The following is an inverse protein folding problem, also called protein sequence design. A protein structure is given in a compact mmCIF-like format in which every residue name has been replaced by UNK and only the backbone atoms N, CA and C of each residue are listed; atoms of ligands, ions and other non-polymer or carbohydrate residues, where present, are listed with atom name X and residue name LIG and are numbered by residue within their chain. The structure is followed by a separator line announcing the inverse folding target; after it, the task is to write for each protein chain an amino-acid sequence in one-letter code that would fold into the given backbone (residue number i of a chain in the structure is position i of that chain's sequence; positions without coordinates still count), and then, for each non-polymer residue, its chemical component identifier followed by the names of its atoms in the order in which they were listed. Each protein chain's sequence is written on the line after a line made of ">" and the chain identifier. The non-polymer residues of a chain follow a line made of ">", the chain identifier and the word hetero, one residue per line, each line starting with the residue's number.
data_IF_875253081865
#
_entry.id   IF_875253081865
#
_cell.length_a   1.000
_cell.length_b   1.000
_cell.length_c   1.000
_cell.angle_alpha   90.00
_cell.angle_beta   90.00
_cell.angle_gamma   90.00
#
_symmetry.space_group_name_H-M   'P 1'
#
loop_
_entity.id
_entity.type
_entity.pdbx_description
1 polymer ?
#
# COMPACT_ATOMS: atom_id res chain seq x y z
N UNK A 1 19.66 8.25 31.41
CA UNK A 1 18.52 7.54 31.24
C UNK A 1 18.46 7.30 30.00
N UNK A 2 18.94 8.14 28.49
CA UNK A 2 19.39 7.72 27.20
C UNK A 2 19.71 6.37 26.95
N UNK A 3 21.18 6.54 27.60
CA UNK A 3 21.96 5.02 27.24
C UNK A 3 21.89 3.77 27.93
N UNK A 4 21.13 4.25 29.10
CA UNK A 4 19.90 2.62 29.81
C UNK A 4 18.84 2.15 28.63
N UNK A 5 18.70 3.08 28.11
CA UNK A 5 17.54 2.28 27.09
C UNK A 5 17.73 1.69 25.59
N UNK A 6 18.75 2.15 25.43
CA UNK A 6 19.71 1.29 24.17
C UNK A 6 20.37 0.28 24.48
N UNK A 7 20.63 0.14 25.38
CA UNK A 7 21.43 -1.08 26.27
C UNK A 7 20.02 -2.28 25.96
N UNK A 8 19.22 -2.42 26.81
CA UNK A 8 17.89 -2.58 26.99
C UNK A 8 17.58 -3.21 26.05
N UNK A 9 17.25 -2.42 24.88
CA UNK A 9 16.74 -2.68 23.41
C UNK A 9 17.67 -3.81 22.68
N UNK A 10 18.89 -3.22 22.86
CA UNK A 10 20.26 -4.50 22.29
C UNK A 10 20.04 -5.97 23.28
N UNK A 11 19.99 -6.06 25.05
CA UNK A 11 19.51 -7.15 25.20
C UNK A 11 18.44 -8.02 25.19
N UNK A 12 17.14 -7.06 24.65
CA UNK A 12 16.33 -7.90 24.16
C UNK A 12 15.87 -8.73 22.87
N UNK A 13 16.62 -7.92 21.95
CA UNK A 13 16.80 -8.79 20.72
C UNK A 13 17.43 -9.68 20.89
N UNK A 14 18.67 -9.67 21.62
CA UNK A 14 19.94 -10.93 21.34
C UNK A 14 19.12 -12.16 22.25
N UNK A 15 18.24 -11.41 23.49
CA UNK A 15 17.54 -12.39 24.04
C UNK A 15 16.34 -13.22 23.45
N UNK A 16 16.22 -12.48 22.03
CA UNK A 16 14.58 -13.05 21.55
C UNK A 16 15.46 -14.01 20.30
N UNK A 17 16.54 -13.09 19.81
CA UNK A 17 17.29 -14.59 18.86
C UNK A 17 17.76 -15.95 19.78
N UNK A 18 18.21 -15.52 20.95
CA UNK A 18 18.83 -16.70 21.74
C UNK A 18 17.53 -18.01 21.86
N UNK A 19 16.47 -17.48 21.75
CA UNK A 19 14.90 -17.88 22.48
C UNK A 19 14.34 -19.00 21.22
N UNK A 20 14.51 -18.12 20.31
CA UNK A 20 13.87 -18.89 18.54
C UNK A 20 15.25 -20.41 18.26
N UNK A 21 16.64 -19.88 18.52
CA UNK A 21 17.36 -20.93 18.31
C UNK A 21 16.98 -22.25 19.24
N UNK A 22 16.59 -22.06 20.14
CA UNK A 22 16.76 -23.19 21.35
C UNK A 22 15.37 -23.61 20.85
N UNK A 23 14.93 -23.47 19.69
CA UNK A 23 13.10 -24.03 19.64
C UNK A 23 12.82 -24.84 18.39
N UNK A 24 14.09 -24.74 17.28
CA UNK A 24 13.95 -24.75 16.12
C UNK A 24 15.78 -25.47 15.77
N UNK A 25 15.50 -26.47 15.68
CA UNK A 25 16.53 -27.43 15.27
C UNK A 25 17.05 -27.80 13.98
N UNK A 26 17.30 -26.99 13.28
CA UNK A 26 16.85 -26.51 11.23
C UNK A 26 18.15 -25.28 11.10
N UNK A 27 19.31 -26.51 10.24
CA UNK A 27 20.43 -25.41 9.89
C UNK A 27 20.06 -24.24 8.73
N UNK A 28 18.87 -24.17 8.06
CA UNK A 28 18.30 -23.46 6.96
C UNK A 28 17.75 -22.30 7.73
N UNK A 29 17.11 -22.32 9.12
CA UNK A 29 16.88 -21.15 10.14
C UNK A 29 17.91 -20.51 10.24
N UNK A 30 18.64 -21.41 11.02
CA UNK A 30 19.99 -20.63 11.35
C UNK A 30 21.01 -19.53 10.35
N UNK A 31 20.91 -20.09 8.93
CA UNK A 31 21.74 -19.90 7.71
C UNK A 31 20.69 -18.13 8.05
N UNK A 32 19.58 -18.36 7.60
CA UNK A 32 18.62 -17.15 7.75
C UNK A 32 19.05 -16.14 8.61
N UNK A 33 18.42 -16.53 10.14
CA UNK A 33 19.00 -16.33 11.10
C UNK A 33 20.41 -15.34 11.20
N UNK A 34 21.05 -15.93 10.58
CA UNK A 34 22.82 -14.84 10.92
C UNK A 34 22.83 -14.50 9.42
N UNK A 35 22.16 -14.52 8.24
CA UNK A 35 22.03 -13.41 7.76
C UNK A 35 21.62 -12.47 7.80
N UNK A 36 19.63 -12.41 8.67
CA UNK A 36 19.16 -11.51 9.05
C UNK A 36 19.82 -10.63 10.22
N UNK A 37 20.60 -11.07 11.29
CA UNK A 37 21.45 -10.74 11.72
C UNK A 37 22.57 -9.75 11.17
N UNK A 38 23.78 -10.37 10.42
CA UNK A 38 24.44 -9.70 9.66
C UNK A 38 24.06 -8.93 9.25
N UNK A 39 22.81 -8.34 8.47
CA UNK A 39 22.19 -7.29 7.26
C UNK A 39 21.66 -6.73 9.00
N UNK A 40 20.91 -6.67 9.86
CA UNK A 40 20.92 -5.89 10.80
C UNK A 40 22.71 -5.11 11.61
N UNK A 41 22.94 -5.99 11.49
CA UNK A 41 24.36 -6.06 11.70
C UNK A 41 25.19 -4.89 11.26
N UNK A 42 25.13 -5.09 10.02
CA UNK A 42 25.42 -3.86 8.40
C UNK A 42 24.89 -2.45 8.85
N UNK A 43 23.19 -2.80 8.63
CA UNK A 43 22.24 -1.68 8.97
C UNK A 43 22.46 -0.62 9.86
N UNK A 44 22.81 -1.33 11.40
CA UNK A 44 23.48 -0.75 12.53
C UNK A 44 24.78 -0.33 12.41
N UNK A 45 26.17 -1.04 11.95
CA UNK A 45 27.29 0.07 11.46
C UNK A 45 26.96 1.04 10.57
N UNK A 46 26.05 1.24 9.58
CA UNK A 46 25.88 1.85 8.80
C UNK A 46 24.95 3.26 9.55
N UNK A 47 24.17 2.95 10.37
CA UNK A 47 23.53 3.90 11.37
C UNK A 47 24.17 4.83 12.54
N UNK A 48 25.01 3.85 12.77
CA UNK A 48 25.80 3.97 13.62
C UNK A 48 27.13 5.12 13.01
N UNK A 49 27.94 5.32 11.26
CA UNK A 49 28.41 5.90 10.73
C UNK A 49 27.32 7.28 10.66
N UNK A 50 26.42 7.07 10.24
CA UNK A 50 25.83 8.30 9.95
C UNK A 50 25.25 8.97 11.05
N UNK A 51 25.32 8.06 12.01
CA UNK A 51 25.12 8.82 13.32
C UNK A 51 26.58 9.80 14.06
N UNK A 52 27.43 9.11 13.49
CA UNK A 52 28.72 9.61 14.49
C UNK A 52 28.83 10.31 13.17
N UNK A 53 29.11 10.34 11.88
CA UNK A 53 29.06 11.13 11.02
C UNK A 53 28.46 12.73 11.10
N UNK A 54 27.04 12.71 11.13
CA UNK A 54 25.74 13.79 11.89
C UNK A 54 26.49 14.46 13.08
N UNK A 55 27.03 13.40 14.30
CA UNK A 55 27.65 13.98 15.49
C UNK A 55 28.69 14.78 15.13
N UNK A 56 29.67 14.40 14.66
CA UNK A 56 31.11 15.16 14.04
C UNK A 56 30.51 15.93 13.03
N UNK A 57 29.67 15.93 12.17
CA UNK A 57 29.17 17.15 11.26
C UNK A 57 28.35 18.48 12.27
N UNK A 58 27.89 18.12 12.95
CA UNK A 58 27.28 19.06 13.76
C UNK A 58 27.33 19.18 15.35
N UNK A 59 28.61 20.08 15.68
CA UNK A 59 28.16 20.43 17.30
C UNK A 59 27.02 21.05 17.58
N UNK A 60 26.16 21.42 16.83
CA UNK A 60 24.64 21.85 16.98
C UNK A 60 23.18 21.14 16.54
N UNK A 61 22.72 20.18 17.26
CA UNK A 61 21.66 19.77 16.91
C UNK A 61 20.49 20.74 16.77
N UNK A 62 20.66 21.70 17.62
CA UNK A 62 19.52 22.69 17.75
C UNK A 62 19.32 23.56 16.16
N UNK A 63 20.47 23.53 15.75
CA UNK A 63 20.63 24.25 14.07
C UNK A 63 20.02 23.45 12.91
N UNK A 64 19.43 22.13 13.17
CA UNK A 64 19.22 21.85 11.87
C UNK A 64 18.00 21.97 12.16
N UNK A 65 17.04 21.77 13.27
CA UNK A 65 15.76 21.55 13.73
C UNK A 65 15.58 23.28 13.59
N UNK A 66 15.98 23.61 13.98
CA UNK A 66 15.62 25.67 13.53
C UNK A 66 16.00 26.18 11.95
N UNK A 67 17.04 25.10 11.07
CA UNK A 67 17.18 25.63 9.64
C UNK A 67 15.74 24.79 9.20
N UNK A 68 15.03 23.50 9.33
CA UNK A 68 14.13 23.34 8.63
C UNK A 68 12.77 23.56 9.16
N UNK A 69 12.76 24.30 10.43
CA UNK A 69 12.18 24.67 11.01
C UNK A 69 11.48 26.20 10.01
N UNK A 70 12.80 26.63 9.86
CA UNK A 70 12.79 28.21 9.13
C UNK A 70 12.37 27.98 7.80
N UNK A 71 12.64 26.56 7.54
CA UNK A 71 12.31 26.31 5.91
C UNK A 71 11.08 26.51 5.15
N UNK A 72 10.33 26.06 6.36
CA UNK A 72 8.75 25.19 6.33
C UNK A 72 8.72 26.50 6.49
N UNK A 73 8.38 27.66 7.34
CA UNK A 73 8.06 28.96 7.78
C UNK A 73 8.21 30.08 6.44
N UNK A 74 9.46 29.54 5.73
CA UNK A 74 9.71 31.06 4.46
C UNK A 74 8.88 30.82 3.41
N UNK A 75 8.30 29.63 3.03
CA UNK A 75 7.26 29.85 1.72
C UNK A 75 6.41 31.31 2.41
N UNK A 76 6.26 31.73 1.48
CA UNK A 76 4.97 33.19 1.17
C UNK A 76 3.41 32.32 1.22
N UNK A 77 3.48 31.66 2.74
CA UNK A 77 1.57 31.46 2.65
C UNK A 77 1.03 32.96 2.84
N UNK A 78 -0.21 32.70 1.97
CA UNK A 78 -1.01 33.97 2.08
C UNK A 78 -1.81 34.16 3.34
N UNK A 79 -2.95 34.86 3.63
CA UNK A 79 -3.82 34.71 4.79
C UNK A 79 -4.57 33.87 4.84
N UNK A 80 -4.97 32.67 4.15
CA UNK A 80 -5.53 31.89 3.90
C UNK A 80 -5.04 29.86 4.40
N UNK A 81 -5.83 29.27 5.02
CA UNK A 81 -5.04 28.37 5.04
C UNK A 81 -4.50 27.42 3.79
N UNK A 82 -3.40 26.78 4.21
CA UNK A 82 -3.28 25.19 3.33
C UNK A 82 -3.85 24.13 3.47
N UNK A 83 -4.23 23.91 2.64
CA UNK A 83 -5.25 22.55 2.28
C UNK A 83 -4.04 21.37 2.19
N UNK A 84 -3.79 20.42 3.12
CA UNK A 84 -2.89 19.60 2.65
C UNK A 84 -3.93 18.22 2.01
N UNK A 85 -3.44 17.71 0.65
CA UNK A 85 -4.45 17.20 0.08
C UNK A 85 -3.64 15.95 -0.80
N UNK A 86 -3.67 14.49 -0.76
CA UNK A 86 -3.48 13.46 -1.39
C UNK A 86 -4.25 13.61 -2.61
N UNK A 87 -3.52 12.27 -3.01
CA UNK A 87 -4.48 11.92 -4.74
C UNK A 87 -5.76 11.54 -4.72
N UNK A 88 -6.66 11.56 -6.01
CA UNK A 88 -7.88 11.70 -6.27
C UNK A 88 -8.66 10.37 -5.77
N UNK A 89 -8.10 9.43 -5.67
CA UNK A 89 -8.55 8.30 -4.90
C UNK A 89 -7.57 7.59 -4.48
N UNK A 90 -8.41 8.58 -2.50
CA UNK A 90 -7.69 8.25 -1.91
C UNK A 90 -7.29 6.95 -1.13
N UNK A 91 -6.40 6.43 -0.72
CA UNK A 91 -5.78 5.58 -0.23
C UNK A 91 -5.62 5.90 1.50
N UNK A 92 -5.11 4.83 2.34
CA UNK A 92 -5.02 5.02 3.83
C UNK A 92 -3.68 6.45 3.82
N UNK A 93 -2.42 5.49 2.94
CA UNK A 93 -1.12 6.57 2.87
C UNK A 93 -1.88 8.01 2.86
N UNK A 94 -2.14 8.22 1.47
CA UNK A 94 -2.72 9.27 1.22
C UNK A 94 -3.62 10.30 2.20
N UNK A 95 -4.19 9.63 2.98
CA UNK A 95 -5.30 10.34 4.28
C UNK A 95 -4.13 10.75 5.17
N UNK A 96 -3.43 9.37 5.10
CA UNK A 96 -2.61 9.77 7.13
C UNK A 96 -1.67 10.82 6.44
N UNK A 97 -0.80 10.86 6.02
CA UNK A 97 0.46 11.76 5.15
C UNK A 97 -0.43 13.08 5.36
N UNK A 98 -1.79 13.44 4.63
CA UNK A 98 -2.52 14.17 5.07
C UNK A 98 -3.00 14.97 6.32
N UNK A 99 -3.33 14.02 7.00
CA UNK A 99 -3.65 14.49 8.78
C UNK A 99 -1.93 14.85 9.30
N UNK A 100 -1.57 13.96 9.01
CA UNK A 100 0.03 14.18 9.47
C UNK A 100 0.68 15.57 9.42
N UNK A 101 1.21 15.71 8.18
CA UNK A 101 1.80 16.70 7.81
C UNK A 101 0.67 18.22 7.76
N UNK A 102 -0.43 18.40 7.91
CA UNK A 102 -1.42 19.49 8.09
C UNK A 102 -1.10 19.56 9.96
N UNK A 103 -1.13 18.40 10.50
CA UNK A 103 -0.67 18.53 12.13
C UNK A 103 0.89 19.02 12.11
N UNK A 104 1.39 18.98 11.67
CA UNK A 104 3.08 19.33 11.32
C UNK A 104 3.20 21.16 10.89
N UNK A 105 2.29 21.18 10.03
CA UNK A 105 2.11 22.59 9.81
C UNK A 105 1.58 23.51 10.76
N UNK A 106 0.78 23.04 11.56
CA UNK A 106 0.09 23.85 12.42
C UNK A 106 1.00 24.09 13.72
N UNK A 107 1.90 23.08 14.09
CA UNK A 107 2.51 22.83 15.29
C UNK A 107 3.75 23.53 14.71
N UNK A 108 4.35 24.09 13.48
CA UNK A 108 5.11 24.89 13.22
C UNK A 108 4.56 26.94 12.64
N UNK A 109 3.15 26.75 12.80
CA UNK A 109 2.48 28.13 12.96
C UNK A 109 1.98 28.57 11.71
N UNK A 110 1.70 27.55 10.70
CA UNK A 110 1.15 27.20 9.51
C UNK A 110 -0.36 27.12 9.44
N UNK A 111 -1.16 27.89 9.53
CA UNK A 111 -2.75 27.19 9.06
C UNK A 111 -2.62 26.81 8.47
N UNK A 112 -3.17 25.73 8.57
CA UNK A 112 -3.46 24.44 7.45
C UNK A 112 -4.40 22.98 8.02
N UNK A 113 -5.34 22.63 7.14
CA UNK A 113 -6.26 21.75 7.02
C UNK A 113 -6.09 20.47 5.90
N UNK A 114 -6.10 19.57 6.82
CA UNK A 114 -6.47 17.84 6.06
C UNK A 114 -7.36 18.02 5.34
N UNK A 115 -7.34 17.91 3.71
CA UNK A 115 -8.41 17.52 2.69
C UNK A 115 -8.42 16.29 2.29
N UNK A 116 -9.92 15.26 1.64
CA UNK A 116 -9.32 14.44 0.48
C UNK A 116 -9.94 15.30 -0.94
N UNK A 117 -9.28 14.42 -1.60
CA UNK A 117 -9.13 14.89 -3.19
C UNK A 117 -10.92 13.77 -3.46
N UNK A 118 -10.96 13.06 -2.47
CA UNK A 118 -12.13 11.91 -3.48
C UNK A 118 -12.39 11.02 -1.79
N UNK A 119 -13.48 9.83 -2.19
CA UNK A 119 -13.80 9.71 -0.96
C UNK A 119 -13.27 7.93 -0.73
N UNK A 120 -12.67 7.82 0.52
CA UNK A 120 -11.66 7.47 1.18
C UNK A 120 -12.73 5.88 0.48
N UNK A 121 -11.64 4.73 0.24
CA UNK A 121 -11.87 3.06 0.18
C UNK A 121 -11.98 2.78 1.62
N UNK A 122 -12.38 1.60 1.66
CA UNK A 122 -12.87 0.88 2.88
C UNK A 122 -12.10 0.22 3.36
N UNK A 123 -10.63 0.17 3.35
CA UNK A 123 -9.73 -0.21 4.05
C UNK A 123 -9.46 1.41 5.12
N UNK A 124 -9.47 2.46 4.38
CA UNK A 124 -9.49 3.81 4.95
C UNK A 124 -10.15 3.89 5.88
N UNK A 125 -11.70 3.85 5.49
CA UNK A 125 -12.98 3.65 6.39
C UNK A 125 -12.64 2.99 7.72
N UNK A 126 -12.17 1.72 7.62
CA UNK A 126 -12.25 0.94 8.86
C UNK A 126 -11.38 1.51 9.17
N UNK A 127 -10.24 1.72 9.16
CA UNK A 127 -8.73 1.86 9.91
C UNK A 127 -9.00 3.52 10.96
N UNK A 128 -9.40 4.11 9.91
CA UNK A 128 -10.02 5.48 11.02
C UNK A 128 -11.19 5.13 11.59
N UNK A 129 -12.30 4.14 11.47
CA UNK A 129 -13.34 3.89 12.34
C UNK A 129 -12.46 3.26 13.93
N UNK A 130 -11.42 2.70 13.47
CA UNK A 130 -10.97 1.20 15.01
C UNK A 130 -9.92 2.80 15.71
N UNK A 131 -9.50 3.86 15.39
CA UNK A 131 -8.38 4.43 15.68
C UNK A 131 -9.66 5.06 16.63
N UNK A 132 -10.56 5.81 16.04
CA UNK A 132 -11.72 6.74 16.33
C UNK A 132 -11.23 8.23 15.67
N UNK A 133 -10.57 8.40 14.52
CA UNK A 133 -9.90 9.45 14.11
C UNK A 133 -11.40 9.97 13.11
N UNK A 134 -12.06 10.99 12.96
CA UNK A 134 -12.76 11.49 11.96
C UNK A 134 -12.22 11.67 10.51
N UNK A 135 -12.92 10.99 9.31
CA UNK A 135 -12.30 11.22 7.84
C UNK A 135 -12.03 13.07 7.83
N UNK A 136 -10.86 13.30 7.40
CA UNK A 136 -10.74 14.81 6.72
C UNK A 136 -12.31 15.17 5.68
N UNK A 137 -12.36 16.36 5.79
CA UNK A 137 -13.26 16.68 5.04
C UNK A 137 -12.95 16.49 3.24
N UNK A 138 -13.95 16.65 2.37
CA UNK A 138 -13.62 16.56 0.59
C UNK A 138 -13.49 18.15 0.64
N UNK A 139 -12.13 18.19 -0.85
CA UNK A 139 -12.11 19.46 -0.90
C UNK A 139 -12.66 19.28 -2.37
N UNK A 140 -13.43 19.77 -2.98
CA UNK A 140 -14.28 19.48 -4.37
C UNK A 140 -13.57 19.94 -5.45
N UNK A 141 -13.39 21.57 -5.25
CA UNK A 141 -12.58 22.64 -6.11
C UNK A 141 -11.28 23.28 -4.93
N UNK A 142 -10.34 22.90 -5.76
CA UNK A 142 -8.58 23.90 -5.05
C UNK A 142 -8.75 25.19 -5.91
N UNK A 143 -9.28 25.39 -6.29
CA UNK A 143 -9.32 26.64 -7.54
C UNK A 143 -9.22 27.83 -6.48
N UNK A 144 -7.73 28.51 -6.55
CA UNK A 144 -7.37 29.71 -6.28
C UNK A 144 -6.66 29.50 -4.53
N UNK A 145 -6.65 28.28 -4.20
CA UNK A 145 -6.47 27.58 -3.29
C UNK A 145 -4.53 27.78 -2.71
N UNK A 146 -4.42 27.27 -1.67
CA UNK A 146 -3.32 27.00 -1.45
C UNK A 146 -3.02 25.48 -1.29
N UNK A 147 -2.46 24.59 -1.79
CA UNK A 147 -1.89 23.11 -1.74
C UNK A 147 -0.92 22.84 -1.05
N UNK A 148 -0.71 22.09 -0.01
CA UNK A 148 0.61 20.86 0.11
C UNK A 148 0.07 19.34 -0.06
N UNK A 149 1.01 19.31 -1.24
CA UNK A 149 0.67 17.45 -1.86
C UNK A 149 0.82 17.04 -1.36
N UNK A 150 0.42 15.84 -0.81
CA UNK A 150 0.98 14.71 0.10
C UNK A 150 0.90 13.57 -1.31
N UNK A 151 1.42 12.12 -0.83
CA UNK A 151 1.61 11.08 -1.48
C UNK A 151 1.27 10.99 -3.37
N UNK A 152 1.75 12.03 -3.60
CA UNK A 152 1.72 11.97 -5.21
C UNK A 152 2.29 13.36 -5.63
N UNK A 153 2.72 13.19 -7.09
CA UNK A 153 3.12 15.08 -7.98
C UNK A 153 2.47 15.03 -9.08
N UNK A 154 1.58 13.93 -9.47
CA UNK A 154 1.27 13.99 -10.71
C UNK A 154 -0.68 14.89 -11.32
N UNK A 155 -0.43 15.78 -11.99
CA UNK A 155 -1.71 16.54 -12.43
C UNK A 155 -2.33 15.55 -12.53
N UNK A 156 -2.34 14.58 -13.36
CA UNK A 156 -3.34 13.75 -13.28
C UNK A 156 -4.81 12.94 -12.43
N UNK A 157 -3.53 13.00 -11.04
CA UNK A 157 -4.03 12.19 -10.06
C UNK A 157 -4.60 13.82 -8.58
N UNK A 158 -4.48 14.78 -9.46
CA UNK A 158 -4.34 16.08 -8.29
C UNK A 158 -6.19 15.98 -7.89
N UNK A 159 -6.51 17.04 -7.01
CA UNK A 159 -7.96 17.49 -6.76
C UNK A 159 -8.21 18.31 -7.89
N UNK A 160 -9.75 18.21 -8.00
CA UNK A 160 -10.42 19.25 -9.47
C UNK A 160 -9.75 20.61 -9.04
N UNK A 161 -9.08 21.32 -10.31
CA UNK A 161 -8.92 22.62 -10.09
C UNK A 161 -7.60 23.11 -9.31
N UNK A 162 -7.16 21.83 -9.26
CA UNK A 162 -5.32 22.05 -8.82
C UNK A 162 -4.50 22.83 -9.74
N UNK A 163 -5.07 22.83 -10.86
CA UNK A 163 -4.46 23.84 -12.43
C UNK A 163 -4.28 25.33 -12.53
N UNK A 164 -5.53 25.88 -11.26
CA UNK A 164 -5.60 27.29 -10.84
C UNK A 164 -5.03 27.06 -8.86
N UNK A 165 -4.88 26.58 -8.67
CA UNK A 165 -3.97 26.54 -6.87
C UNK A 165 -2.65 26.90 -7.24
N UNK A 166 -2.60 27.25 -6.43
CA UNK A 166 -1.07 27.61 -5.67
C UNK A 166 -0.27 26.10 -4.58
N UNK A 167 0.68 25.69 -5.20
CA UNK A 167 1.05 24.08 -4.98
C UNK A 167 2.25 25.50 -3.77
N UNK A 168 2.26 25.20 -2.75
CA UNK A 168 3.15 25.40 -1.89
C UNK A 168 4.28 24.63 -1.14
N UNK A 169 3.57 23.06 -1.24
CA UNK A 169 4.79 22.20 -0.48
C UNK A 169 4.55 21.23 -1.14
N UNK A 170 5.37 19.83 -1.35
CA UNK A 170 5.02 17.97 -1.56
C UNK A 170 5.88 17.81 -0.54
N UNK A 171 5.22 16.63 -0.57
CA UNK A 171 6.04 15.54 0.94
C UNK A 171 5.06 14.32 0.35
N UNK A 172 6.53 13.33 -0.57
CA UNK A 172 5.80 11.94 -1.82
C UNK A 172 7.43 11.09 -1.21
N UNK A 173 6.41 9.78 -1.67
CA UNK A 173 7.64 8.54 -1.82
C UNK A 173 7.71 8.06 -3.31
N UNK A 174 6.68 8.83 -3.94
CA UNK A 174 6.40 8.22 -5.48
C UNK A 174 7.63 8.97 -6.16
N UNK A 175 7.32 8.45 -7.79
CA UNK A 175 8.55 8.99 -8.61
C UNK A 175 7.83 10.76 -8.63
N UNK A 176 8.73 11.76 -8.85
CA UNK A 176 8.13 12.96 -9.47
C UNK A 176 7.40 13.26 -10.85
N UNK A 177 6.28 13.64 -10.45
CA UNK A 177 5.36 13.87 -11.40
C UNK A 177 5.60 15.12 -12.52
N UNK A 178 4.24 15.86 -12.67
CA UNK A 178 4.38 17.00 -13.44
C UNK A 178 3.95 18.41 -12.87
N UNK A 179 4.00 18.25 -11.31
CA UNK A 179 3.47 19.42 -10.94
C UNK A 179 4.31 20.39 -10.96
N UNK A 180 3.96 22.04 -10.86
CA UNK A 180 4.63 23.13 -11.77
C UNK A 180 3.87 23.94 -10.23
N UNK A 181 5.51 24.47 -9.91
CA UNK A 181 5.18 25.53 -8.69
C UNK A 181 5.65 27.02 -9.60
N UNK A 182 4.99 28.11 -9.35
CA UNK A 182 5.09 29.46 -9.50
C UNK A 182 6.35 30.02 -8.80
N UNK A 183 6.71 29.42 -7.78
CA UNK A 183 7.80 29.99 -6.62
C UNK A 183 8.46 28.87 -5.64
N UNK A 184 9.96 28.95 -5.35
CA UNK A 184 10.52 27.83 -4.34
C UNK A 184 9.81 27.70 -3.32
N UNK A 185 9.43 26.12 -3.43
CA UNK A 185 8.69 25.55 -2.35
C UNK A 185 9.75 24.59 -1.68
N UNK A 186 9.13 24.05 -0.58
CA UNK A 186 9.94 22.69 -0.31
C UNK A 186 9.40 21.80 -0.83
N UNK A 187 9.87 20.17 -1.46
CA UNK A 187 9.72 19.49 -2.24
C UNK A 187 10.58 18.30 -1.30
N UNK A 188 10.17 17.13 -0.38
CA UNK A 188 11.08 16.51 -0.29
C UNK A 188 9.96 15.04 -0.72
N UNK A 189 10.50 14.52 -1.68
CA UNK A 189 10.46 12.99 -1.88
C UNK A 189 11.55 12.16 -1.80
N UNK A 190 11.34 10.98 -1.40
CA UNK A 190 12.15 9.69 -1.02
C UNK A 190 11.84 8.85 -1.23
N UNK A 191 12.02 7.83 -2.04
CA UNK A 191 12.07 6.42 -2.21
C UNK A 191 12.07 5.56 -1.04
N UNK A 192 11.12 5.76 -0.24
CA UNK A 192 10.13 5.13 1.37
C UNK A 192 9.46 3.93 0.86
N UNK A 193 8.97 3.40 2.36
CA UNK A 193 8.09 2.40 1.95
C UNK A 193 6.45 3.21 2.19
N UNK A 194 6.06 4.30 2.92
CA UNK A 194 5.32 5.19 2.86
C UNK A 194 5.83 6.57 3.39
N UNK A 195 4.51 7.79 2.68
CA UNK A 195 4.72 9.29 2.68
C UNK A 195 4.08 9.47 4.20
N UNK A 196 3.66 8.38 4.68
CA UNK A 196 3.28 8.78 6.70
C UNK A 196 4.10 8.25 6.95
N UNK A 197 5.61 7.26 6.56
CA UNK A 197 6.98 7.58 8.00
C UNK A 197 7.48 8.50 7.47
N UNK A 198 7.45 9.20 5.98
CA UNK A 198 8.27 10.30 5.60
C UNK A 198 7.57 11.70 6.74
N UNK A 199 6.63 11.58 6.58
CA UNK A 199 5.72 12.88 7.24
C UNK A 199 6.04 12.75 8.97
N UNK A 200 6.09 11.06 9.78
CA UNK A 200 6.78 11.17 11.14
C UNK A 200 7.86 11.68 11.44
N UNK A 201 8.47 11.31 10.57
CA UNK A 201 10.37 11.35 10.07
C UNK A 201 10.21 13.08 10.30
N UNK A 202 9.48 13.65 9.50
CA UNK A 202 9.63 15.42 9.10
C UNK A 202 9.08 15.94 11.11
N UNK A 203 8.55 15.41 11.70
CA UNK A 203 7.82 15.87 12.71
C UNK A 203 9.10 15.73 13.70
N UNK A 204 9.21 14.65 13.61
CA UNK A 204 10.56 14.24 15.05
C UNK A 204 11.61 15.17 14.38
N UNK A 205 12.01 15.59 13.04
CA UNK A 205 13.46 16.68 12.65
C UNK A 205 12.58 17.78 13.38
N UNK A 206 11.50 18.36 12.91
CA UNK A 206 11.21 19.79 13.35
C UNK A 206 11.31 19.67 15.10
N UNK A 207 11.17 18.41 15.78
CA UNK A 207 10.94 18.40 17.11
C UNK A 207 9.66 18.78 17.89
N UNK A 208 8.40 18.40 16.63
CA UNK A 208 7.17 18.01 16.95
C UNK A 208 6.59 17.03 17.67
N UNK A 209 6.04 16.55 18.79
CA UNK A 209 5.60 15.86 19.59
C UNK A 209 3.97 15.39 18.62
N UNK A 210 3.98 14.37 18.20
CA UNK A 210 2.53 13.31 17.82
C UNK A 210 1.79 13.31 18.34
N UNK A 211 -0.15 13.67 18.56
CA UNK A 211 -0.29 13.30 19.49
C UNK A 211 -1.33 11.91 19.23
N UNK A 212 -1.80 11.29 20.15
CA UNK A 212 -1.90 9.28 19.98
C UNK A 212 -2.55 9.02 18.75
N UNK A 213 -3.41 9.98 18.68
CA UNK A 213 -4.14 9.52 17.67
C UNK A 213 -4.46 9.73 16.33
N UNK A 214 -3.15 10.78 16.16
CA UNK A 214 -2.32 11.18 14.70
C UNK A 214 -1.62 10.18 14.20
N UNK A 215 -0.58 9.82 15.47
CA UNK A 215 0.38 8.87 15.70
C UNK A 215 -0.46 7.57 15.03
N UNK A 216 -1.60 7.56 15.23
CA UNK A 216 -2.27 5.96 14.85
C UNK A 216 -2.62 5.86 13.54
N UNK A 217 -3.27 7.11 13.07
CA UNK A 217 -3.42 7.51 11.89
C UNK A 217 -2.33 7.23 11.09
N UNK A 218 -0.86 7.59 11.28
CA UNK A 218 0.29 7.84 10.59
C UNK A 218 0.71 6.18 10.41
N UNK A 219 0.87 5.62 11.53
CA UNK A 219 0.68 4.09 11.69
C UNK A 219 0.23 3.41 11.05
N UNK A 220 -1.40 3.64 10.27
CA UNK A 220 -2.04 2.67 9.88
C UNK A 220 -1.93 2.81 8.04
N UNK A 221 -1.70 4.45 7.63
CA UNK A 221 -1.19 4.83 6.63
C UNK A 221 0.20 3.43 6.35
N UNK A 222 1.04 3.81 7.37
CA UNK A 222 2.37 2.96 7.15
C UNK A 222 2.01 1.60 6.59
N UNK A 223 1.45 0.50 7.58
CA UNK A 223 0.80 -0.45 7.66
C UNK A 223 0.56 -0.49 6.24
N UNK A 224 -0.31 0.13 5.39
CA UNK A 224 -1.00 0.06 4.15
C UNK A 224 -0.03 0.06 3.24
N UNK A 225 0.78 0.64 3.11
CA UNK A 225 1.71 1.03 2.14
C UNK A 225 2.61 -0.26 2.28
N UNK A 226 3.58 -0.38 3.28
CA UNK A 226 4.64 -1.28 3.22
C UNK A 226 3.77 -3.08 3.46
N UNK A 227 2.37 -3.27 3.38
CA UNK A 227 1.93 -4.49 3.53
C UNK A 227 2.48 -5.05 5.05
N UNK A 228 2.40 -4.41 6.28
CA UNK A 228 2.45 -4.37 7.11
C UNK A 228 3.60 -4.97 7.40
N UNK A 229 4.91 -4.19 7.43
CA UNK A 229 6.04 -3.94 7.28
C UNK A 229 6.63 -5.22 6.67
N UNK A 230 6.06 -5.78 5.69
CA UNK A 230 6.85 -7.04 4.64
C UNK A 230 7.11 -7.03 3.71
N UNK A 231 6.65 -5.64 2.76
CA UNK A 231 6.65 -5.29 1.68
C UNK A 231 8.38 -4.96 1.15
N UNK A 232 8.98 -5.38 0.13
CA UNK A 232 10.09 -5.47 -0.77
C UNK A 232 10.94 -3.40 -0.45
N UNK A 233 9.73 -2.75 -0.38
CA UNK A 233 10.02 -1.32 -0.29
C UNK A 233 10.05 -0.61 0.72
N UNK A 234 10.15 -1.55 2.12
CA UNK A 234 10.64 -1.32 3.79
C UNK A 234 11.82 -0.70 3.30
N UNK A 235 12.29 0.48 4.41
CA UNK A 235 13.23 1.28 4.58
C UNK A 235 13.83 1.34 5.59
N UNK A 236 15.10 1.86 5.99
CA UNK A 236 15.56 2.04 7.40
C UNK A 236 14.89 3.35 7.88
N UNK A 237 13.95 4.26 7.14
CA UNK A 237 13.06 5.04 7.72
C UNK A 237 11.40 4.75 8.26
N UNK A 238 11.06 3.34 7.73
CA UNK A 238 9.90 2.93 8.27
C UNK A 238 10.33 1.88 9.17
N UNK A 239 11.49 1.58 9.12
CA UNK A 239 11.69 0.82 10.57
C UNK A 239 12.13 1.73 11.77
N UNK A 240 12.45 3.24 11.16
CA UNK A 240 13.00 4.21 12.27
C UNK A 240 11.66 4.82 12.86
N UNK A 241 10.24 4.87 11.61
CA UNK A 241 9.06 5.24 12.26
C UNK A 241 8.00 4.49 13.07
N UNK A 242 8.02 2.80 12.43
CA UNK A 242 7.22 1.32 12.58
C UNK A 242 7.30 1.52 14.53
N UNK A 243 8.21 1.50 15.36
CA UNK A 243 8.17 1.22 16.82
C UNK A 243 7.85 2.29 17.71
N UNK A 244 7.51 4.06 17.05
CA UNK A 244 7.54 4.73 17.48
C UNK A 244 6.23 5.48 17.50
N UNK A 245 5.40 5.35 16.08
CA UNK A 245 4.19 5.67 15.98
C UNK A 245 3.42 4.41 16.77
N UNK A 246 3.71 3.04 16.98
CA UNK A 246 3.03 2.07 17.44
C UNK A 246 3.34 2.30 19.23
N UNK A 247 4.70 2.78 19.56
CA UNK A 247 4.30 2.91 21.06
C UNK A 247 3.38 4.27 21.64
N UNK A 248 3.53 5.61 20.17
CA UNK A 248 2.58 6.88 20.87
C UNK A 248 1.47 6.38 20.32
N UNK A 249 0.65 5.58 19.62
CA UNK A 249 -0.31 5.41 19.53
C UNK A 249 -0.89 4.66 20.31
N UNK A 250 -0.40 3.69 21.03
CA UNK A 250 -0.57 2.84 21.83
C UNK A 250 -1.82 1.52 21.31
N UNK A 251 -1.08 1.44 19.94
CA UNK A 251 -1.91 0.44 18.90
C UNK A 251 -0.50 -1.20 18.93
N UNK A 252 -0.73 -1.88 19.99
CA UNK A 252 -0.28 -3.02 20.40
C UNK A 252 0.20 -3.91 19.00
N UNK A 253 -1.42 -4.25 18.63
CA UNK A 253 -1.97 -5.42 17.72
C UNK A 253 -1.77 -4.99 16.53
N UNK A 254 -0.94 -4.43 15.53
CA UNK A 254 -0.83 -4.16 14.50
C UNK A 254 -0.91 -5.37 13.38
N UNK A 255 -1.10 -6.32 13.58
CA UNK A 255 -1.29 -7.49 12.98
C UNK A 255 -3.26 -7.35 12.64
N UNK A 256 -3.88 -6.91 13.66
CA UNK A 256 -5.52 -7.38 13.74
C UNK A 256 -5.81 -6.05 13.58
N UNK A 257 -5.29 -4.98 13.40
CA UNK A 257 -5.41 -3.74 12.47
C UNK A 257 -5.20 -3.26 10.94
N UNK A 258 -4.30 -4.35 10.70
CA UNK A 258 -3.81 -4.35 9.45
C UNK A 258 -4.76 -5.43 8.38
N UNK A 259 -4.77 -6.42 9.50
CA UNK A 259 -5.52 -7.47 8.68
C UNK A 259 -7.24 -7.26 8.92
N UNK A 260 -7.79 -6.03 9.91
CA UNK A 260 -9.03 -5.66 9.41
C UNK A 260 -9.31 -4.54 8.27
N UNK A 261 -8.13 -3.95 8.12
CA UNK A 261 -7.85 -3.29 7.25
C UNK A 261 -8.05 -3.72 5.76
N UNK A 262 -7.12 -4.79 5.38
CA UNK A 262 -7.21 -5.98 4.36
C UNK A 262 -8.78 -6.30 3.85
N UNK A 263 -9.06 -6.99 5.28
CA UNK A 263 -10.24 -7.67 5.12
C UNK A 263 -11.52 -6.46 4.54
N UNK A 264 -11.66 -5.24 5.35
CA UNK A 264 -12.21 -4.04 4.50
C UNK A 264 -12.15 -4.19 3.14
N UNK A 265 -10.81 -4.06 2.96
CA UNK A 265 -10.61 -3.48 1.27
C UNK A 265 -11.13 -4.49 0.61
N UNK A 266 -10.48 -5.55 0.95
CA UNK A 266 -10.98 -6.83 -0.08
C UNK A 266 -12.92 -7.49 0.23
N UNK A 267 -14.04 -6.81 0.91
CA UNK A 267 -15.05 -7.44 1.44
C UNK A 267 -15.65 -6.73 0.05
N UNK A 268 -15.66 -6.34 -0.56
CA UNK A 268 -16.59 -5.62 -1.89
C UNK A 268 -17.71 -5.31 -1.36
N UNK A 269 -17.82 -4.74 -0.53
CA UNK A 269 -19.09 -4.03 0.55
C UNK A 269 -19.84 -3.15 -0.31
N UNK A 270 -21.11 -3.55 -0.71
CA UNK A 270 -21.92 -2.73 -1.39
C UNK A 270 -22.20 -2.98 -3.00
N UNK A 271 -21.09 -3.92 -3.98
CA UNK A 271 -20.86 -4.10 -4.90
C UNK A 271 -21.68 -5.82 -4.98
N UNK A 272 -22.82 -5.78 -5.87
CA UNK A 272 -22.98 -7.04 -6.71
C UNK A 272 -21.92 -7.76 -7.11
N UNK A 273 -22.17 -9.47 -7.56
CA UNK A 273 -21.52 -9.78 -7.98
C UNK A 273 -21.12 -9.87 -9.50
N UNK A 274 -21.70 -9.29 -10.24
CA UNK A 274 -21.57 -9.03 -11.61
C UNK A 274 -20.33 -7.80 -11.45
N UNK A 275 -20.48 -6.74 -10.54
CA UNK A 275 -19.69 -5.38 -10.22
C UNK A 275 -18.59 -6.28 -9.74
N UNK A 276 -18.43 -7.35 -8.69
CA UNK A 276 -16.96 -8.03 -8.12
C UNK A 276 -16.40 -8.57 -9.36
N UNK A 277 -16.94 -9.03 -10.43
CA UNK A 277 -16.08 -10.17 -11.13
C UNK A 277 -15.84 -8.81 -12.83
N UNK A 278 -16.00 -7.80 -12.91
CA UNK A 278 -15.67 -7.01 -13.28
C UNK A 278 -14.36 -5.71 -13.07
N UNK A 279 -14.76 -5.98 -11.53
CA UNK A 279 -13.87 -4.75 -10.76
C UNK A 279 -12.74 -4.87 -11.11
N UNK A 280 -11.23 -5.97 -11.84
CA UNK A 280 -10.40 -6.10 -12.63
C UNK A 280 -10.43 -6.95 -13.40
N UNK A 281 -11.40 -6.77 -14.70
CA UNK A 281 -11.44 -7.65 -15.84
C UNK A 281 -10.80 -7.01 -16.86
N UNK A 282 -9.89 -7.60 -17.91
CA UNK A 282 -9.70 -7.36 -19.23
C UNK A 282 -9.80 -8.14 -20.00
N UNK A 283 -9.70 -8.04 -21.53
CA UNK A 283 -10.04 -8.45 -22.49
C UNK A 283 -8.70 -8.76 -23.02
N UNK A 284 -8.92 -9.81 -23.97
CA UNK A 284 -7.98 -10.57 -24.85
C UNK A 284 -8.60 -10.95 -26.44
N UNK A 285 -7.49 -11.04 -26.80
CA UNK A 285 -7.63 -12.15 -28.56
C UNK A 285 -6.65 -12.88 -28.75
N UNK A 286 -6.80 -14.05 -29.49
CA UNK A 286 -5.81 -14.82 -30.09
C UNK A 286 -6.13 -15.61 -30.87
N UNK A 287 -5.88 -15.35 -31.83
CA UNK A 287 -6.27 -16.38 -33.64
C UNK A 287 -7.60 -16.19 -33.42
N UNK A 288 -7.91 -14.91 -33.74
CA UNK A 288 -9.37 -15.01 -33.89
C UNK A 288 -10.82 -14.89 -32.10
N UNK A 289 -10.19 -15.87 -31.48
CA UNK A 289 -10.61 -16.05 -30.32
C UNK A 289 -10.81 -14.95 -29.14
N UNK A 290 -11.82 -14.38 -28.41
CA UNK A 290 -11.99 -13.27 -28.12
C UNK A 290 -11.81 -13.91 -26.15
N UNK A 291 -11.47 -13.50 -25.82
CA UNK A 291 -11.58 -14.21 -24.01
C UNK A 291 -11.34 -13.28 -22.96
N UNK A 292 -11.93 -13.03 -21.80
CA UNK A 292 -12.01 -12.23 -20.70
C UNK A 292 -11.29 -13.18 -19.65
N UNK A 293 -10.99 -12.08 -18.56
CA UNK A 293 -10.22 -12.21 -17.67
C UNK A 293 -10.61 -11.59 -16.27
N UNK A 294 -11.77 -12.34 -15.70
CA UNK A 294 -11.86 -10.82 -13.91
C UNK A 294 -11.07 -11.59 -13.14
N UNK A 295 -10.51 -11.05 -12.39
CA UNK A 295 -9.59 -11.32 -11.35
C UNK A 295 -10.50 -11.29 -9.91
N UNK A 296 -10.26 -11.72 -8.92
CA UNK A 296 -11.17 -11.55 -7.97
C UNK A 296 -10.81 -11.59 -6.25
N UNK A 297 -9.64 -10.63 -5.66
CA UNK A 297 -8.50 -11.02 -4.61
C UNK A 297 -9.63 -11.08 -2.80
N UNK A 298 -9.10 -11.79 -2.62
CA UNK A 298 -9.81 -12.16 -0.83
C UNK A 298 -8.53 -11.91 0.32
N UNK A 299 -8.83 -11.56 0.91
CA UNK A 299 -8.24 -11.38 2.16
C UNK A 299 -6.88 -12.99 2.98
N UNK A 300 -7.87 -13.95 2.95
CA UNK A 300 -7.37 -15.13 3.35
C UNK A 300 -7.60 -16.01 2.42
N UNK A 301 -6.46 -17.51 2.32
CA UNK A 301 -6.50 -18.19 1.78
C UNK A 301 -8.01 -19.38 1.88
N UNK A 302 -8.15 -19.51 3.28
CA UNK A 302 -9.72 -19.71 3.26
C UNK A 302 -10.99 -19.40 2.37
N UNK A 303 -11.13 -17.78 2.28
CA UNK A 303 -11.92 -17.17 1.42
C UNK A 303 -12.21 -17.47 0.07
N UNK A 304 -10.83 -18.08 -0.46
CA UNK A 304 -10.65 -18.36 -2.24
C UNK A 304 -12.00 -19.35 -2.19
N UNK A 305 -11.85 -20.50 -2.45
CA UNK A 305 -13.18 -21.55 -2.67
C UNK A 305 -14.40 -20.98 -2.92
N UNK A 306 -14.71 -20.55 -1.44
CA UNK A 306 -16.27 -19.83 -1.69
C UNK A 306 -16.50 -18.33 -2.64
N UNK A 307 -15.44 -18.15 -2.40
CA UNK A 307 -15.49 -16.24 -3.76
C UNK A 307 -15.56 -16.92 -5.28
N UNK A 308 -14.63 -17.96 -5.00
CA UNK A 308 -14.75 -18.83 -6.55
C UNK A 308 -15.88 -19.06 -6.80
N UNK A 309 -16.17 -20.20 -6.19
CA UNK A 309 -18.08 -20.87 -6.21
C UNK A 309 -19.08 -19.75 -6.56
N UNK A 310 -18.86 -18.51 -5.78
CA UNK A 310 -19.65 -17.40 -6.09
C UNK A 310 -19.55 -16.47 -7.03
N UNK A 311 -18.59 -16.54 -7.64
CA UNK A 311 -18.03 -16.10 -9.43
C UNK A 311 -18.60 -16.83 -10.23
N UNK A 312 -18.30 -18.15 -9.69
CA UNK A 312 -18.84 -18.86 -11.41
C UNK A 312 -19.95 -18.74 -12.25
N UNK A 313 -21.08 -18.47 -11.35
CA UNK A 313 -22.43 -18.41 -12.14
C UNK A 313 -22.52 -17.38 -12.81
N UNK A 314 -21.76 -16.31 -11.95
CA UNK A 314 -22.00 -14.69 -12.82
C UNK A 314 -20.93 -15.22 -14.47
N UNK A 315 -19.54 -16.19 -14.44
CA UNK A 315 -19.03 -16.22 -15.64
C UNK A 315 -19.83 -17.12 -16.63
N UNK A 316 -20.71 -18.10 -15.72
CA UNK A 316 -21.78 -18.96 -16.49
C UNK A 316 -22.83 -17.97 -17.13
N UNK A 317 -23.51 -16.80 -16.59
CA UNK A 317 -24.43 -16.40 -16.42
C UNK A 317 -23.51 -14.80 -17.90
N UNK A 318 -22.65 -14.32 -17.31
CA UNK A 318 -22.12 -14.04 -18.49
C UNK A 318 -21.56 -14.48 -19.97
N UNK A 319 -21.45 -15.63 -19.93
CA UNK A 319 -21.17 -16.49 -21.48
C UNK A 319 -22.32 -17.06 -22.21
N UNK A 320 -23.40 -17.17 -21.29
CA UNK A 320 -24.45 -16.97 -22.14
C UNK A 320 -25.77 -16.31 -22.59
N UNK A 321 -25.76 -14.90 -22.58
CA UNK A 321 -26.22 -13.81 -21.83
C UNK A 321 -25.61 -12.86 -22.41
N UNK A 322 -24.70 -13.07 -23.30
CA UNK A 322 -24.14 -12.12 -24.01
C UNK A 322 -23.10 -11.30 -24.06
N UNK A 323 -21.84 -11.98 -23.42
CA UNK A 323 -20.79 -11.42 -23.63
C UNK A 323 -20.14 -11.74 -25.44
N UNK A 324 -19.23 -10.86 -25.67
CA UNK A 324 -18.94 -10.86 -27.04
C UNK A 324 -17.41 -11.49 -26.80
N UNK A 325 -17.47 -12.40 -25.78
CA UNK A 325 -16.18 -13.53 -25.39
C UNK A 325 -16.56 -14.73 -25.66
N UNK A 326 -15.20 -15.28 -26.30
CA UNK A 326 -16.29 -16.97 -26.62
C UNK A 326 -15.87 -17.46 -25.43
N UNK A 327 -14.71 -17.02 -24.16
CA UNK A 327 -14.41 -17.79 -23.52
C UNK A 327 -13.94 -16.39 -22.10
N UNK A 328 -14.68 -17.03 -21.04
CA UNK A 328 -14.42 -16.30 -19.76
C UNK A 328 -14.10 -17.30 -18.96
N UNK A 329 -12.94 -16.40 -17.96
CA UNK A 329 -12.34 -16.84 -17.03
C UNK A 329 -12.53 -16.03 -15.25
N UNK A 330 -12.66 -16.55 -14.70
CA UNK A 330 -12.45 -16.25 -13.25
C UNK A 330 -11.53 -16.27 -12.46
N UNK A 331 -10.31 -15.66 -11.77
CA UNK A 331 -8.87 -15.95 -11.52
C UNK A 331 -9.64 -15.43 -9.31
N UNK A 332 -9.67 -16.10 -8.90
CA UNK A 332 -9.79 -15.94 -7.39
C UNK A 332 -9.03 -16.48 -6.67
N UNK A 333 -7.80 -15.22 -5.89
CA UNK A 333 -6.51 -15.80 -4.75
C UNK A 333 -6.86 -14.84 -3.80
N UNK A 334 -5.83 -14.98 -2.64
CA UNK A 334 -5.76 -14.43 -1.65
C UNK A 334 -4.55 -14.03 -1.64
N UNK A 335 -4.60 -12.17 -0.73
CA UNK A 335 -3.67 -11.69 -0.81
C UNK A 335 -2.14 -11.93 -0.45
N UNK A 336 -1.76 -13.31 -0.02
CA UNK A 336 -0.63 -13.89 0.23
C UNK A 336 0.46 -14.55 -0.86
N UNK A 337 -0.59 -14.22 -2.25
CA UNK A 337 -1.09 -14.85 -3.45
C UNK A 337 -0.57 -16.76 -3.34
N UNK A 338 -0.82 -17.14 -2.08
CA UNK A 338 -0.69 -18.77 -1.65
C UNK A 338 -1.84 -19.62 -2.28
N UNK A 339 -2.95 -19.55 -2.37
CA UNK A 339 -3.97 -20.71 -3.32
C UNK A 339 -4.40 -19.68 -4.52
N UNK A 340 -4.81 -20.25 -5.61
CA UNK A 340 -5.66 -19.52 -6.98
C UNK A 340 -6.83 -20.58 -6.77
N UNK A 341 -8.11 -20.35 -7.32
CA UNK A 341 -9.15 -20.66 -7.77
C UNK A 341 -9.26 -20.15 -9.31
N UNK A 342 -9.26 -21.01 -10.45
CA UNK A 342 -9.40 -20.34 -11.86
C UNK A 342 -11.02 -21.41 -12.54
N UNK A 343 -11.86 -20.66 -11.70
CA UNK A 343 -13.30 -21.14 -12.65
C UNK A 343 -13.28 -20.70 -14.21
N UNK A 344 -14.12 -20.97 -14.83
CA UNK A 344 -14.18 -20.89 -16.47
C UNK A 344 -15.79 -21.05 -17.27
N UNK A 345 -15.82 -20.32 -18.30
CA UNK A 345 -16.92 -20.62 -19.43
C UNK A 345 -16.90 -20.10 -20.71
N UNK A 346 -17.70 -21.07 -21.56
CA UNK A 346 -17.47 -20.24 -23.06
C UNK A 346 -18.92 -20.72 -23.53
N UNK A 347 -18.92 -19.85 -24.68
CA UNK A 347 -19.96 -19.63 -25.22
C UNK A 347 -19.88 -21.37 -25.99
N UNK A 348 -19.14 -22.14 -26.67
CA UNK A 348 -18.43 -23.30 -27.28
C UNK A 348 -18.43 -23.86 -25.97
N UNK A 349 -19.48 -24.61 -25.31
CA UNK A 349 -18.76 -25.68 -23.58
C UNK A 349 -17.76 -26.13 -24.00
N UNK A 350 -17.69 -27.25 -24.57
CA UNK A 350 -16.78 -28.25 -25.29
C UNK A 350 -15.44 -27.67 -25.63
N UNK A 351 -15.53 -26.63 -26.79
CA UNK A 351 -14.15 -26.02 -27.15
C UNK A 351 -13.52 -25.55 -25.80
N UNK A 352 -13.68 -24.40 -25.01
CA UNK A 352 -13.46 -24.24 -23.76
C UNK A 352 -12.88 -25.69 -22.51
N UNK A 353 -13.70 -26.36 -22.40
CA UNK A 353 -13.39 -27.64 -21.80
C UNK A 353 -11.86 -27.68 -22.68
N UNK A 354 -11.24 -28.05 -23.66
CA UNK A 354 -10.10 -28.25 -24.83
C UNK A 354 -9.32 -26.88 -24.23
N UNK A 355 -9.82 -26.12 -24.52
CA UNK A 355 -8.62 -25.07 -24.42
C UNK A 355 -7.96 -25.08 -23.10
N UNK A 356 -8.79 -25.01 -21.79
CA UNK A 356 -8.37 -25.17 -20.44
C UNK A 356 -7.45 -26.33 -19.94
N UNK A 357 -8.04 -27.41 -20.45
CA UNK A 357 -7.31 -28.66 -20.56
C UNK A 357 -6.09 -28.63 -20.85
N UNK A 358 -5.89 -27.83 -22.48
CA UNK A 358 -4.44 -28.16 -23.06
C UNK A 358 -3.79 -27.05 -22.10
N UNK A 359 -4.36 -25.94 -21.97
CA UNK A 359 -3.75 -24.90 -21.34
C UNK A 359 -3.15 -25.20 -19.74
N UNK A 360 -3.86 -25.78 -19.13
CA UNK A 360 -3.69 -26.26 -17.56
C UNK A 360 -3.61 -27.64 -16.71
N UNK A 361 -4.44 -28.47 -17.98
CA UNK A 361 -4.78 -29.39 -17.45
C UNK A 361 -3.47 -30.73 -17.10
N UNK A 362 -2.18 -30.24 -17.54
CA UNK A 362 -0.87 -31.30 -17.28
C UNK A 362 -0.05 -30.50 -15.89
N UNK A 363 -0.32 -29.48 -15.82
CA UNK A 363 0.35 -28.44 -14.60
C UNK A 363 -0.98 -28.04 -13.49
N UNK A 364 -2.27 -27.97 -13.55
CA UNK A 364 -2.78 -27.53 -12.28
C UNK A 364 -3.78 -28.97 -11.61
N UNK A 365 -3.77 -28.50 -10.59
CA UNK A 365 -5.23 -29.71 -9.83
C UNK A 365 -6.39 -29.29 -10.46
N UNK A 366 -7.24 -30.32 -10.68
CA UNK A 366 -8.48 -29.97 -11.20
C UNK A 366 -9.82 -30.74 -9.99
N UNK A 367 -10.07 -29.55 -9.16
CA UNK A 367 -11.03 -29.75 -8.00
C UNK A 367 -12.22 -29.38 -8.16
N UNK A 368 -13.59 -29.79 -8.08
CA UNK A 368 -15.21 -29.23 -8.21
C UNK A 368 -15.19 -28.37 -9.14
N UNK A 369 -14.53 -28.78 -10.40
CA UNK A 369 -14.36 -28.03 -11.50
C UNK A 369 -13.59 -26.33 -11.70
N UNK A 370 -12.63 -26.09 -10.79
CA UNK A 370 -11.94 -25.13 -10.55
C UNK A 370 -10.62 -25.88 -11.12
N UNK A 371 -9.65 -25.25 -11.84
CA UNK A 371 -7.93 -25.34 -11.91
C UNK A 371 -7.57 -24.67 -10.32
N UNK A 372 -7.14 -25.15 -9.76
CA UNK A 372 -6.50 -24.92 -8.75
C UNK A 372 -4.80 -24.79 -8.49
N UNK A 373 -4.07 -23.72 -8.13
CA UNK A 373 -3.09 -23.77 -7.95
C UNK A 373 -2.36 -22.80 -7.07
N UNK A 374 -0.98 -23.58 -6.53
CA UNK A 374 -0.64 -22.97 -4.83
C UNK A 374 1.02 -22.87 -5.46
N UNK A 375 1.62 -21.99 -5.65
CA UNK A 375 1.15 -20.71 -4.99
C UNK A 375 0.14 -20.04 -6.35
N UNK A 376 -0.75 -19.12 -6.46
CA UNK A 376 -1.41 -18.79 -7.21
C UNK A 376 -0.83 -18.38 -8.24
N UNK A 377 -1.71 -18.28 -9.69
CA UNK A 377 -1.07 -17.76 -10.92
C UNK A 377 -1.06 -16.03 -11.19
N UNK A 378 -0.27 -15.73 -11.72
CA UNK A 378 -0.30 -14.37 -12.08
C UNK A 378 -1.10 -13.89 -13.40
N UNK A 379 -1.99 -13.64 -13.48
CA UNK A 379 -2.60 -13.00 -14.84
C UNK A 379 -1.63 -12.99 -16.19
N UNK A 380 -1.00 -12.60 -16.23
CA UNK A 380 -0.23 -11.86 -17.20
C UNK A 380 0.86 -12.51 -17.06
N UNK A 381 1.33 -13.31 -16.32
CA UNK A 381 2.47 -14.12 -16.67
C UNK A 381 2.50 -15.75 -16.35
N UNK A 382 1.33 -16.11 -16.02
CA UNK A 382 1.08 -17.40 -15.68
C UNK A 382 -0.02 -17.88 -16.63
N UNK A 383 -1.20 -16.94 -16.29
CA UNK A 383 -2.37 -17.42 -17.30
C UNK A 383 -2.33 -16.87 -18.41
N UNK A 384 -1.96 -15.90 -19.27
CA UNK A 384 -2.35 -15.35 -20.83
C UNK A 384 -1.16 -16.31 -21.60
N UNK A 385 -0.43 -16.42 -21.17
CA UNK A 385 1.07 -17.65 -22.53
C UNK A 385 0.40 -18.60 -22.48
N UNK A 386 -0.11 -19.73 -21.60
CA UNK A 386 -0.43 -20.52 -22.01
C UNK A 386 -1.80 -20.82 -22.29
N UNK A 387 -3.29 -20.39 -22.13
CA UNK A 387 -4.27 -20.07 -22.42
C UNK A 387 -3.56 -19.73 -24.00
N UNK A 388 -2.82 -18.57 -24.54
CA UNK A 388 -2.37 -18.33 -25.98
C UNK A 388 -1.88 -19.46 -26.65
N UNK A 389 -1.02 -19.96 -26.06
CA UNK A 389 -0.44 -21.22 -26.59
C UNK A 389 -1.16 -22.39 -27.31
N UNK A 390 -2.32 -22.95 -26.19
CA UNK A 390 -3.90 -23.20 -26.45
C UNK A 390 -4.25 -23.25 -27.77
N UNK A 391 -4.78 -21.58 -27.63
CA UNK A 391 -5.82 -21.37 -28.28
C UNK A 391 -4.95 -20.85 -30.04
N UNK A 392 -3.50 -21.11 -29.94
CA UNK A 392 -3.08 -21.09 -31.39
C UNK A 392 -2.93 -22.65 -31.81
N UNK A 393 -3.10 -23.59 -30.90
CA UNK A 393 -2.72 -25.06 -31.07
C UNK A 393 -4.49 -25.42 -31.75
N UNK A 394 -5.14 -24.96 -30.96
CA UNK A 394 -6.47 -25.62 -31.05
C UNK A 394 -7.16 -24.82 -32.33
N UNK A 395 -7.19 -23.90 -32.87
CA UNK A 395 -7.80 -23.19 -33.72
C UNK A 395 -7.00 -23.23 -34.91
N UNK A 396 -7.88 -23.43 -35.94
CA UNK A 396 -6.94 -23.37 -37.43
C UNK A 396 -6.66 -22.79 -37.75
#
# INVERSE_FOLDING_TARGET
>A
MKKTVSLLAVILLVLSAVWLTAVAGNRKTAELEAKYASEAEADRAEFESLRSELEAATEDRQTDREILTELFRKVDYKDEPVYVIGHKSPDFDTTASAVGMAYLLNELGVEAEARLAGTVNLETEYGLSVIGYPAPELLEDAAGKQLWLVDHSDSGQMVNGADRARIVGITDHHGIGDAETSEPVNVLSCPTGSTSALTFWLCTKCGVEVPQDVAGVLLAGMLSDTSNMKGKDVTALDRFAFPRLREISGISDTDALFNGMLEAKLSYRGMDEREIFYSDYKEYETNGVRYGIGVVKVAHPEQVSAMAEQMLPVVESEAENGSDMDLLLVEVYDSDYSLGYMGFCGSDREFAEKVMDAAFGGTEEKRDGFYVSSPSLSRKTDVIPPLDNALNALTP
#
